data_IF_133051400099
#
_entry.id   IF_133051400099
#
_cell.length_a   1.000
_cell.length_b   1.000
_cell.length_c   1.000
_cell.angle_alpha   90.00
_cell.angle_beta   90.00
_cell.angle_gamma   90.00
#
_symmetry.space_group_name_H-M   'P 1'
#
loop_
_entity.id
_entity.type
_entity.pdbx_description
1 polymer ?
#
# COMPACT_ATOMS: atom_id res chain seq x y z
N UNK A 1 -19.81 41.76 -9.01
CA UNK A 1 -19.95 40.13 -8.99
C UNK A 1 -20.95 39.39 -9.61
N UNK A 2 -20.96 38.01 -10.65
CA UNK A 2 -22.23 37.67 -11.40
C UNK A 2 -22.95 37.11 -10.08
N UNK A 3 -24.23 37.39 -10.44
CA UNK A 3 -24.73 36.27 -10.10
C UNK A 3 -25.49 34.78 -9.99
N UNK A 4 -24.53 34.35 -11.19
CA UNK A 4 -24.09 32.95 -11.58
C UNK A 4 -23.26 32.36 -11.26
N UNK A 5 -22.12 33.21 -10.16
CA UNK A 5 -21.00 32.46 -9.71
C UNK A 5 -21.72 32.10 -8.74
N UNK A 6 -22.43 32.96 -7.42
CA UNK A 6 -22.96 32.58 -6.46
C UNK A 6 -23.78 30.93 -6.55
N UNK A 7 -24.88 30.84 -7.86
CA UNK A 7 -25.70 29.70 -7.22
C UNK A 7 -24.43 28.66 -7.45
N UNK A 8 -23.96 28.71 -8.76
CA UNK A 8 -22.54 27.88 -8.78
C UNK A 8 -21.88 27.32 -7.58
N UNK A 9 -21.51 28.26 -6.99
CA UNK A 9 -20.87 27.90 -5.34
C UNK A 9 -21.76 27.38 -4.82
N UNK A 10 -23.11 27.76 -4.45
CA UNK A 10 -23.89 26.79 -3.43
C UNK A 10 -24.00 25.83 -4.07
N UNK A 11 -24.50 25.09 -5.10
CA UNK A 11 -24.68 24.27 -5.92
C UNK A 11 -23.72 23.26 -5.36
N UNK A 12 -22.45 23.66 -5.59
CA UNK A 12 -21.14 22.63 -5.14
C UNK A 12 -21.03 22.67 -3.39
N UNK A 13 -21.28 23.10 -2.77
CA UNK A 13 -21.15 23.17 -1.19
C UNK A 13 -21.79 22.12 -0.77
N UNK A 14 -23.55 22.25 -1.64
CA UNK A 14 -24.54 20.79 -1.06
C UNK A 14 -23.90 19.69 -1.22
N UNK A 15 -23.47 19.53 -2.40
CA UNK A 15 -22.61 18.00 -2.45
C UNK A 15 -21.68 17.70 -1.84
N UNK A 16 -20.90 18.53 -1.51
CA UNK A 16 -19.59 18.18 -0.93
C UNK A 16 -20.19 17.87 0.80
N UNK A 17 -21.04 18.72 1.17
CA UNK A 17 -21.43 17.87 2.77
C UNK A 17 -21.84 17.02 2.60
N UNK A 18 -22.68 16.64 1.44
CA UNK A 18 -23.53 15.33 1.69
C UNK A 18 -22.86 14.43 0.64
N UNK A 19 -21.26 14.60 0.88
CA UNK A 19 -20.24 13.27 0.20
C UNK A 19 -19.58 12.94 1.61
N UNK A 20 -19.11 14.23 2.34
CA UNK A 20 -18.79 13.91 3.59
C UNK A 20 -19.45 13.27 4.77
N UNK A 21 -20.60 13.32 4.95
CA UNK A 21 -21.63 13.25 5.98
C UNK A 21 -22.01 11.53 5.38
N UNK A 22 -22.31 11.40 4.40
CA UNK A 22 -22.13 9.48 3.82
C UNK A 22 -20.85 9.12 4.00
N UNK A 23 -19.63 9.69 3.92
CA UNK A 23 -18.23 8.94 4.26
C UNK A 23 -18.68 9.00 5.57
N UNK A 24 -18.79 9.44 6.47
CA UNK A 24 -18.60 9.70 7.80
C UNK A 24 -19.59 7.98 8.59
N UNK A 25 -20.78 8.08 7.84
CA UNK A 25 -21.75 6.90 8.16
C UNK A 25 -20.85 5.73 7.76
N UNK A 26 -19.95 5.72 6.92
CA UNK A 26 -19.31 4.29 6.98
C UNK A 26 -17.58 4.09 7.91
N UNK A 27 -17.65 4.89 8.30
CA UNK A 27 -16.49 4.75 9.46
C UNK A 27 -15.64 5.59 9.04
N UNK A 28 -15.43 6.30 8.04
CA UNK A 28 -14.70 7.23 7.88
C UNK A 28 -14.21 8.28 8.50
N UNK A 29 -13.15 8.42 8.79
CA UNK A 29 -13.01 10.51 9.43
C UNK A 29 -11.71 10.74 8.46
N UNK A 30 -12.48 11.91 7.99
CA UNK A 30 -12.01 12.76 6.75
C UNK A 30 -11.58 13.81 7.84
N UNK A 31 -10.03 14.35 7.41
CA UNK A 31 -9.71 15.62 7.64
C UNK A 31 -9.31 16.21 6.42
N UNK A 32 -9.39 17.93 6.54
CA UNK A 32 -8.76 18.54 5.30
C UNK A 32 -9.77 18.84 3.79
N UNK A 33 -9.89 20.22 3.35
CA UNK A 33 -10.71 20.85 2.30
C UNK A 33 -10.21 21.98 1.72
N UNK A 34 -9.10 21.95 1.10
CA UNK A 34 -8.84 23.42 -0.24
C UNK A 34 -9.50 22.90 -1.41
N UNK A 35 -8.96 24.39 -2.49
CA UNK A 35 -10.23 25.10 -3.49
C UNK A 35 -9.42 23.86 -4.40
N UNK A 36 -9.91 23.78 -5.55
CA UNK A 36 -9.78 22.80 -7.35
C UNK A 36 -8.44 23.82 -8.04
N UNK A 37 -7.93 24.60 -7.91
CA UNK A 37 -7.11 25.32 -8.88
C UNK A 37 -5.40 24.85 -8.58
N UNK A 38 -5.68 23.51 -7.42
CA UNK A 38 -3.77 22.92 -6.63
C UNK A 38 -3.70 21.92 -7.85
N UNK A 39 -4.51 21.33 -8.25
CA UNK A 39 -4.29 20.18 -8.57
C UNK A 39 -3.68 19.91 -9.84
N UNK A 40 -3.70 20.57 -11.06
CA UNK A 40 -3.16 20.70 -12.50
C UNK A 40 -1.55 20.92 -12.26
N UNK A 41 -0.74 21.68 -11.31
CA UNK A 41 0.92 21.96 -10.95
C UNK A 41 1.59 20.62 -10.00
N UNK A 42 0.42 19.96 -9.79
CA UNK A 42 1.18 18.69 -9.09
C UNK A 42 2.04 17.78 -9.71
N UNK A 43 1.19 17.38 -10.69
CA UNK A 43 1.40 16.53 -11.71
C UNK A 43 2.60 16.19 -12.50
N UNK A 44 3.52 17.21 -12.77
CA UNK A 44 4.51 17.31 -13.32
C UNK A 44 6.39 17.10 -12.62
N UNK A 45 6.12 17.11 -11.31
CA UNK A 45 7.21 16.69 -10.59
C UNK A 45 7.48 15.35 -10.27
N UNK A 46 8.18 14.51 -10.74
CA UNK A 46 9.03 13.65 -10.59
C UNK A 46 9.69 12.75 -10.93
N UNK A 47 10.83 12.45 -12.03
CA UNK A 47 11.89 12.22 -12.32
C UNK A 47 12.64 11.29 -11.63
N UNK A 48 12.67 9.99 -11.44
CA UNK A 48 14.15 9.82 -10.29
C UNK A 48 15.35 9.31 -10.83
N UNK A 49 16.18 9.62 -10.71
CA UNK A 49 17.51 8.74 -10.94
C UNK A 49 17.10 7.63 -11.40
N UNK A 50 18.04 6.92 -12.44
CA UNK A 50 17.66 5.35 -12.96
C UNK A 50 18.93 4.61 -12.45
N UNK A 51 18.72 3.62 -11.69
CA UNK A 51 20.32 2.64 -11.12
C UNK A 51 19.66 1.12 -12.12
N UNK A 52 20.96 0.24 -12.54
CA UNK A 52 21.11 -0.65 -13.08
C UNK A 52 21.39 -1.36 -11.66
N UNK A 53 20.63 -2.62 -11.49
CA UNK A 53 20.71 -3.34 -10.38
C UNK A 53 20.76 -4.68 -10.87
N UNK A 54 21.59 -5.86 -10.75
CA UNK A 54 21.35 -7.35 -11.67
C UNK A 54 20.55 -7.02 -13.23
N UNK A 55 21.19 -6.14 -14.08
CA UNK A 55 21.04 -5.80 -14.91
C UNK A 55 19.82 -5.46 -15.71
N UNK A 56 18.93 -4.76 -14.43
CA UNK A 56 17.44 -4.17 -15.12
C UNK A 56 17.68 -2.80 -14.39
N UNK A 57 16.91 -2.04 -14.81
CA UNK A 57 16.96 -0.76 -14.77
C UNK A 57 15.67 -0.04 -13.54
N UNK A 58 16.18 0.64 -12.30
CA UNK A 58 15.01 0.57 -11.78
C UNK A 58 15.23 2.39 -11.49
N UNK A 59 13.86 2.99 -11.04
CA UNK A 59 14.16 3.94 -10.81
C UNK A 59 14.72 4.37 -9.20
N UNK A 60 14.97 5.17 -8.81
CA UNK A 60 15.78 5.22 -7.36
C UNK A 60 15.27 6.36 -6.96
N UNK A 61 14.53 6.76 -5.66
CA UNK A 61 14.21 7.44 -5.02
C UNK A 61 15.14 8.95 -4.78
N UNK A 62 15.19 9.80 -3.93
CA UNK A 62 16.03 10.98 -3.51
C UNK A 62 17.01 10.05 -2.60
N UNK A 63 16.50 9.03 -1.96
CA UNK A 63 17.38 8.43 -0.81
C UNK A 63 18.33 7.33 -1.51
N UNK A 64 18.57 7.09 -2.90
CA UNK A 64 18.79 6.16 -3.09
C UNK A 64 18.42 4.87 -3.30
N UNK A 65 16.98 4.14 -2.47
CA UNK A 65 16.26 3.23 -2.81
C UNK A 65 15.23 3.12 -3.60
N UNK A 66 15.86 1.48 -3.94
CA UNK A 66 14.98 1.68 -5.28
C UNK A 66 13.25 1.25 -4.95
N UNK A 67 12.89 2.42 -5.93
CA UNK A 67 11.52 2.84 -6.28
C UNK A 67 10.94 1.17 -6.72
N UNK A 68 9.46 0.72 -6.22
CA UNK A 68 8.75 -0.48 -6.20
C UNK A 68 8.28 -0.10 -7.59
N UNK A 69 8.23 -1.22 -8.52
CA UNK A 69 7.29 -1.16 -9.66
C UNK A 69 5.76 -1.20 -9.53
N UNK A 70 5.16 0.06 -9.55
CA UNK A 70 3.40 -0.58 -9.24
C UNK A 70 2.92 -0.43 -10.57
N UNK A 71 1.83 -1.29 -10.51
CA UNK A 71 0.86 -1.35 -11.60
C UNK A 71 -0.44 -1.40 -11.02
N UNK A 72 -1.58 -0.16 -11.16
CA UNK A 72 -2.61 -0.09 -10.74
C UNK A 72 -3.73 -0.40 -12.08
N UNK A 73 -4.61 -1.47 -12.47
CA UNK A 73 -5.41 -1.09 -13.29
C UNK A 73 -7.16 -1.84 -12.56
N UNK A 74 -7.97 -1.13 -13.72
CA UNK A 74 -9.26 -1.05 -13.81
C UNK A 74 -9.87 -2.70 -14.84
N UNK A 75 -9.49 -4.07 -14.69
CA UNK A 75 -10.61 -5.09 -15.63
C UNK A 75 -11.93 -4.42 -16.17
N UNK A 76 -12.60 -4.16 -17.26
CA UNK A 76 -13.41 -3.70 -17.79
C UNK A 76 -15.04 -4.99 -17.23
N UNK A 77 -15.26 -4.40 -17.04
CA UNK A 77 -16.29 -5.92 -16.20
C UNK A 77 -17.77 -5.53 -17.51
N UNK A 78 -18.63 -6.65 -17.66
CA UNK A 78 -19.41 -7.03 -18.91
C UNK A 78 -20.28 -6.08 -18.81
N UNK A 79 -20.72 -5.02 -17.70
CA UNK A 79 -21.34 -4.42 -17.27
C UNK A 79 -20.70 -2.80 -17.33
N UNK A 80 -19.25 -2.39 -17.96
CA UNK A 80 -19.10 -1.34 -17.66
C UNK A 80 -18.87 -0.45 -16.35
N UNK A 81 -19.43 -1.15 -14.95
CA UNK A 81 -19.43 -0.30 -13.56
C UNK A 81 -18.52 -1.19 -12.24
N UNK A 82 -18.25 -1.68 -12.49
CA UNK A 82 -16.77 -2.32 -11.75
C UNK A 82 -15.98 -1.65 -11.35
N UNK A 83 -16.06 -0.57 -10.05
CA UNK A 83 -14.93 -0.36 -9.62
C UNK A 83 -14.10 -1.40 -8.79
N UNK A 84 -13.37 -2.14 -9.42
CA UNK A 84 -12.63 -3.25 -8.99
C UNK A 84 -11.17 -2.47 -9.41
N UNK A 85 -10.39 -2.55 -8.28
CA UNK A 85 -8.87 -2.05 -8.79
C UNK A 85 -8.13 -3.50 -8.64
N UNK A 86 -7.38 -4.03 -9.46
CA UNK A 86 -6.11 -4.67 -9.45
C UNK A 86 -4.87 -3.91 -9.38
N UNK A 87 -4.12 -4.58 -8.12
CA UNK A 87 -2.71 -3.33 -8.15
C UNK A 87 -1.71 -5.48 -8.04
N UNK A 88 -0.82 -5.03 -9.07
CA UNK A 88 0.65 -5.77 -8.42
C UNK A 88 1.68 -4.86 -8.69
N UNK A 89 2.29 -4.85 -7.44
CA UNK A 89 4.12 -4.03 -7.01
C UNK A 89 5.13 -5.27 -7.21
N UNK A 90 5.87 -4.93 -7.09
CA UNK A 90 7.18 -5.90 -7.53
C UNK A 90 8.72 -4.59 -6.87
N UNK A 91 9.51 -5.43 -5.76
CA UNK A 91 10.58 -5.02 -5.51
C UNK A 91 11.54 -5.71 -5.12
N UNK A 92 12.60 -5.50 -5.21
CA UNK A 92 14.00 -5.93 -4.75
C UNK A 92 14.81 -5.65 -3.50
N UNK A 93 15.00 -6.46 -2.85
CA UNK A 93 15.04 -5.84 -1.06
C UNK A 93 16.32 -6.76 -1.19
N UNK A 94 17.65 -6.10 -0.61
CA UNK A 94 18.60 -6.56 -0.06
C UNK A 94 18.62 -7.43 1.33
N UNK A 95 17.90 -8.61 1.38
CA UNK A 95 17.79 -9.29 2.11
C UNK A 95 17.66 -10.81 1.71
N UNK A 96 17.69 -11.67 2.65
CA UNK A 96 17.16 -13.08 2.21
C UNK A 96 15.78 -13.27 2.15
N UNK A 97 15.21 -14.27 1.49
CA UNK A 97 13.92 -14.60 1.17
C UNK A 97 13.09 -14.87 2.37
N UNK A 98 13.77 -15.41 3.51
CA UNK A 98 13.32 -16.30 4.58
C UNK A 98 13.34 -15.07 5.59
N UNK A 99 14.27 -14.29 5.55
CA UNK A 99 14.10 -12.79 6.52
C UNK A 99 13.01 -11.96 5.96
N UNK A 100 13.31 -11.51 5.01
CA UNK A 100 11.45 -10.51 4.55
C UNK A 100 10.60 -11.16 4.95
N UNK A 101 10.70 -12.72 4.42
CA UNK A 101 9.28 -13.56 4.81
C UNK A 101 8.61 -12.99 6.35
N UNK A 102 10.17 -13.55 7.32
CA UNK A 102 9.82 -13.49 8.52
C UNK A 102 9.78 -11.82 9.40
N UNK A 103 9.69 -10.81 8.55
CA UNK A 103 9.11 -9.63 8.69
C UNK A 103 7.54 -9.36 9.06
N UNK A 104 7.61 -9.97 7.53
CA UNK A 104 5.65 -10.25 6.56
C UNK A 104 4.97 -11.14 7.65
N UNK A 105 5.47 -11.92 8.10
CA UNK A 105 4.42 -12.91 8.61
C UNK A 105 4.51 -12.60 10.51
N UNK A 106 5.32 -11.54 10.45
CA UNK A 106 5.30 -11.42 12.15
C UNK A 106 4.19 -9.87 12.61
N UNK A 107 2.80 -10.61 12.60
CA UNK A 107 2.00 -9.97 12.14
C UNK A 107 1.93 -8.55 13.53
N UNK A 108 2.24 -9.19 14.53
CA UNK A 108 2.45 -8.47 15.78
C UNK A 108 2.82 -7.22 15.58
N UNK A 109 4.14 -7.11 15.07
CA UNK A 109 4.92 -6.45 14.61
C UNK A 109 4.44 -5.23 13.79
N UNK A 110 3.69 -5.55 12.76
CA UNK A 110 3.22 -4.51 11.82
C UNK A 110 2.65 -2.88 12.24
N UNK A 111 2.59 -2.91 13.30
CA UNK A 111 2.67 -1.45 13.17
C UNK A 111 4.13 -0.49 13.32
N UNK A 112 5.39 -1.30 13.51
CA UNK A 112 6.59 -1.11 13.62
C UNK A 112 7.06 -1.16 12.31
N UNK A 113 6.73 -1.86 11.52
CA UNK A 113 6.63 -2.06 9.79
C UNK A 113 6.57 -1.19 8.95
N UNK A 114 5.04 -1.20 9.36
CA UNK A 114 4.16 -0.41 8.40
C UNK A 114 3.48 1.03 9.33
N UNK A 115 3.95 2.15 8.26
CA UNK A 115 3.55 3.28 8.61
C UNK A 115 1.84 3.50 8.72
N UNK A 116 1.93 3.31 7.53
CA UNK A 116 0.40 2.98 7.64
C UNK A 116 -0.55 2.55 8.62
N UNK A 117 -0.05 1.95 9.63
CA UNK A 117 -1.14 0.74 10.17
C UNK A 117 -0.77 1.68 11.49
N UNK A 118 -1.99 2.03 12.55
CA UNK A 118 -2.22 2.52 13.68
C UNK A 118 -2.29 1.73 14.56
N UNK A 119 -2.75 0.47 14.56
CA UNK A 119 -2.75 -0.32 15.76
C UNK A 119 -2.92 -1.73 14.73
N UNK A 120 -2.94 -3.01 15.10
CA UNK A 120 -2.91 -4.33 14.66
C UNK A 120 -3.14 -5.20 16.36
N UNK A 121 -3.99 -5.92 15.85
CA UNK A 121 -4.89 -6.99 16.55
C UNK A 121 -4.83 -8.37 16.36
N UNK A 122 -4.33 -9.26 17.09
CA UNK A 122 -4.20 -10.96 16.22
C UNK A 122 -5.54 -11.32 17.07
N UNK A 123 -6.69 -12.03 16.12
CA UNK A 123 -7.65 -12.97 16.99
C UNK A 123 -7.34 -14.07 16.64
N UNK A 124 -7.65 -15.20 17.10
CA UNK A 124 -7.49 -16.78 16.54
C UNK A 124 -9.12 -17.50 16.66
N UNK A 125 -9.47 -17.81 15.23
CA UNK A 125 -11.42 -17.94 15.46
C UNK A 125 -11.07 -18.63 14.23
N UNK A 126 -11.71 -20.49 14.68
CA UNK A 126 -11.70 -21.50 13.86
C UNK A 126 -10.60 -21.52 13.34
N UNK A 127 -9.69 -21.61 14.27
CA UNK A 127 -8.29 -22.55 13.50
C UNK A 127 -7.35 -21.34 12.64
N UNK A 128 -7.74 -20.65 12.01
CA UNK A 128 -7.74 -19.12 11.36
C UNK A 128 -7.26 -18.08 11.79
N UNK A 129 -6.15 -17.66 11.47
CA UNK A 129 -5.95 -15.99 11.86
C UNK A 129 -6.24 -14.32 11.17
N UNK A 130 -7.22 -14.01 12.46
CA UNK A 130 -8.08 -12.78 12.01
C UNK A 130 -7.31 -11.74 12.83
N UNK A 131 -6.83 -10.77 11.45
CA UNK A 131 -6.09 -9.73 11.70
C UNK A 131 -6.86 -8.20 11.95
N UNK A 132 -7.24 -7.69 12.85
CA UNK A 132 -7.62 -6.50 12.99
C UNK A 132 -6.71 -5.50 12.79
N UNK A 133 -6.80 -4.58 11.81
CA UNK A 133 -5.93 -3.58 11.77
C UNK A 133 -6.82 -2.20 11.74
N UNK A 134 -6.08 -1.09 12.31
CA UNK A 134 -6.80 0.46 11.80
C UNK A 134 -5.39 0.83 10.86
N UNK A 135 -5.65 1.02 9.72
CA UNK A 135 -4.73 1.61 9.01
C UNK A 135 -5.50 3.74 8.45
N UNK A 136 -4.30 3.91 7.91
CA UNK A 136 -4.25 5.51 7.99
C UNK A 136 -3.72 5.18 6.47
N UNK A 137 -4.38 6.43 5.76
CA UNK A 137 -4.68 6.79 4.38
C UNK A 137 -4.55 8.23 4.19
N UNK A 138 -3.74 8.70 3.29
CA UNK A 138 -3.36 10.18 2.64
C UNK A 138 -3.42 10.47 1.30
N UNK A 139 -4.23 11.23 0.61
CA UNK A 139 -4.25 11.09 -0.67
C UNK A 139 -4.12 12.86 -0.98
N UNK A 140 -3.69 13.55 -1.34
CA UNK A 140 -3.47 14.77 -1.65
C UNK A 140 -3.64 15.66 -0.37
N UNK A 141 -4.39 16.26 -0.05
CA UNK A 141 -5.26 16.80 1.73
C UNK A 141 -6.34 16.06 1.93
N UNK A 142 -6.78 14.86 1.57
CA UNK A 142 -7.41 14.28 2.83
C UNK A 142 -6.62 13.28 2.98
N UNK A 143 -6.71 12.81 4.76
CA UNK A 143 -6.29 11.69 5.48
C UNK A 143 -7.55 11.34 5.77
N UNK A 144 -7.34 10.30 6.41
CA UNK A 144 -8.73 9.80 7.40
C UNK A 144 -7.73 8.24 7.85
N UNK A 145 -9.03 7.54 8.63
CA UNK A 145 -8.26 6.08 9.36
C UNK A 145 -9.84 4.84 7.97
N UNK A 146 -9.39 3.73 8.62
CA UNK A 146 -10.82 2.83 8.03
C UNK A 146 -10.24 1.55 9.23
N UNK A 147 -11.12 0.93 9.57
CA UNK A 147 -10.42 -0.42 10.09
C UNK A 147 -10.79 -1.50 9.36
N UNK A 148 -10.57 -2.95 9.45
CA UNK A 148 -9.86 -3.89 8.03
C UNK A 148 -9.82 -4.96 9.29
N UNK A 149 -10.96 -6.08 8.84
CA UNK A 149 -10.87 -7.10 9.01
C UNK A 149 -10.38 -8.19 8.26
N UNK A 150 -9.10 -8.60 8.62
CA UNK A 150 -8.38 -9.69 7.39
C UNK A 150 -8.30 -11.07 8.03
N UNK A 151 -8.49 -12.18 7.57
CA UNK A 151 -8.42 -13.32 7.15
C UNK A 151 -6.87 -13.20 6.64
N UNK A 152 -6.12 -14.35 7.46
CA UNK A 152 -4.45 -14.24 7.42
C UNK A 152 -4.12 -15.78 6.77
N UNK A 153 -3.70 -16.01 5.73
CA UNK A 153 -3.13 -17.73 5.80
C UNK A 153 -1.69 -17.12 5.04
N UNK A 154 -0.95 -18.09 5.84
CA UNK A 154 0.50 -18.24 5.68
C UNK A 154 0.58 -19.52 5.17
N UNK A 155 1.74 -19.42 4.37
CA UNK A 155 2.47 -20.50 3.48
C UNK A 155 3.80 -20.64 3.67
N UNK A 156 4.49 -21.33 4.76
CA UNK A 156 5.96 -20.67 5.12
C UNK A 156 6.42 -21.35 3.73
N UNK A 157 6.44 -22.46 3.45
CA UNK A 157 7.21 -23.54 2.42
C UNK A 157 7.18 -22.34 1.14
N UNK A 158 6.12 -21.57 0.44
CA UNK A 158 5.88 -20.80 -0.57
C UNK A 158 6.52 -19.35 -0.15
N UNK A 159 6.92 -18.91 1.07
CA UNK A 159 6.57 -17.11 1.78
C UNK A 159 5.84 -16.50 1.00
N UNK A 160 4.75 -17.09 1.50
CA UNK A 160 3.88 -16.36 0.95
C UNK A 160 2.28 -16.29 2.01
N UNK A 161 2.05 -15.29 1.83
CA UNK A 161 0.57 -14.67 2.38
C UNK A 161 -0.31 -14.31 1.84
N UNK A 162 -1.55 -14.66 1.74
CA UNK A 162 -2.36 -14.18 1.41
C UNK A 162 -3.94 -13.67 2.65
N UNK A 163 -4.71 -12.95 2.43
CA UNK A 163 -5.28 -11.98 2.94
C UNK A 163 -6.40 -11.57 2.42
N UNK A 164 -7.61 -12.31 3.14
CA UNK A 164 -8.75 -11.97 2.73
C UNK A 164 -9.63 -10.97 3.50
N UNK A 165 -10.73 -9.94 3.04
CA UNK A 165 -11.43 -9.49 4.18
C UNK A 165 -12.82 -9.84 4.68
N UNK A 166 -12.57 -10.24 5.59
CA UNK A 166 -13.26 -11.10 7.12
C UNK A 166 -14.56 -10.70 6.75
N UNK A 167 -14.62 -9.36 6.77
CA UNK A 167 -16.50 -8.51 6.80
C UNK A 167 -16.24 -7.44 5.92
N UNK A 168 -17.20 -7.34 4.75
CA UNK A 168 -17.18 -5.93 4.32
C UNK A 168 -17.69 -4.53 5.20
N UNK A 169 -16.83 -3.08 5.08
CA UNK A 169 -17.18 -2.48 5.14
C UNK A 169 -17.28 -1.05 4.08
N UNK A 170 -15.80 -0.35 4.37
CA UNK A 170 -15.57 0.73 3.67
C UNK A 170 -14.85 -0.11 2.07
N UNK A 171 -14.85 -1.29 1.90
CA UNK A 171 -14.11 -1.80 0.96
C UNK A 171 -15.63 -2.73 0.89
N UNK A 172 -15.98 -3.50 -0.17
CA UNK A 172 -16.64 -4.61 -0.35
C UNK A 172 -15.84 -6.03 -1.03
N UNK A 173 -14.53 -5.93 -1.65
CA UNK A 173 -13.27 -6.98 -1.75
C UNK A 173 -12.57 -6.25 -1.30
N UNK A 174 -11.95 -6.70 -0.98
CA UNK A 174 -10.25 -6.57 -0.47
C UNK A 174 -9.32 -7.75 -0.08
N UNK A 175 -8.89 -8.25 -1.03
CA UNK A 175 -7.68 -9.41 -0.90
C UNK A 175 -6.27 -9.00 -1.91
N UNK A 176 -5.51 -9.73 -1.09
CA UNK A 176 -4.24 -10.06 -1.77
C UNK A 176 -3.36 -10.86 -1.63
N UNK A 177 -2.33 -10.76 -1.85
CA UNK A 177 -1.36 -12.07 -1.57
C UNK A 177 0.33 -10.68 -1.69
N UNK A 178 1.13 -11.20 -0.57
CA UNK A 178 2.82 -11.33 -0.69
C UNK A 178 3.02 -12.43 -0.84
N UNK A 179 4.38 -12.36 -2.29
CA UNK A 179 5.12 -13.11 -1.95
C UNK A 179 6.33 -13.50 -2.24
N UNK A 180 7.23 -13.85 -1.33
CA UNK A 180 8.61 -13.47 -1.21
C UNK A 180 9.68 -14.64 -2.01
N UNK A 181 10.18 -14.32 -3.32
CA UNK A 181 11.22 -15.36 -4.02
C UNK A 181 12.53 -15.23 -4.19
N UNK A 182 13.64 -15.72 -3.76
CA UNK A 182 15.10 -15.24 -3.98
C UNK A 182 15.56 -15.02 -5.13
N UNK A 183 15.90 -14.28 -5.29
CA UNK A 183 16.86 -13.56 -6.69
C UNK A 183 18.14 -14.70 -6.77
N UNK A 184 17.97 -15.05 -7.78
CA UNK A 184 19.37 -15.98 -8.08
C UNK A 184 20.58 -15.03 -8.30
N UNK A 185 21.41 -15.71 -7.95
CA UNK A 185 22.65 -14.68 -8.70
C UNK A 185 22.96 -13.64 -9.40
N UNK A 186 22.83 -12.73 -9.41
CA UNK A 186 23.20 -11.55 -11.03
C UNK A 186 24.89 -12.09 -11.06
N UNK A 187 25.11 -12.35 -12.48
CA UNK A 187 26.22 -12.51 -13.34
C UNK A 187 27.17 -11.00 -12.39
N UNK A 188 28.44 -11.65 -11.37
CA UNK A 188 28.87 -10.34 -10.54
C UNK A 188 28.86 -10.28 -9.54
N UNK A 189 27.93 -10.68 -8.82
CA UNK A 189 27.61 -10.41 -7.18
C UNK A 189 28.35 -11.10 -6.31
N UNK A 190 29.15 -10.59 -5.75
CA UNK A 190 29.77 -11.61 -4.50
C UNK A 190 28.80 -11.41 -3.12
N UNK A 191 27.39 -11.04 -2.84
CA UNK A 191 26.66 -11.15 -2.58
C UNK A 191 24.91 -12.17 -3.13
N UNK A 192 25.58 -13.47 -4.00
CA UNK A 192 24.90 -14.16 -4.35
C UNK A 192 24.30 -14.44 -3.42
N UNK A 193 23.02 -14.52 -2.86
CA UNK A 193 22.09 -15.20 -1.47
C UNK A 193 21.40 -14.36 -1.17
N UNK A 194 21.98 -13.32 -1.10
CA UNK A 194 21.01 -11.81 -0.01
C UNK A 194 20.16 -11.37 -0.48
N UNK A 195 19.29 -11.58 -1.79
CA UNK A 195 18.81 -10.58 -2.55
C UNK A 195 17.50 -11.47 -2.43
N UNK A 196 16.19 -10.51 -2.46
CA UNK A 196 14.75 -11.59 -2.32
C UNK A 196 14.09 -10.39 -3.54
N UNK A 197 13.49 -10.69 -4.36
CA UNK A 197 11.76 -10.13 -5.09
C UNK A 197 10.49 -10.71 -4.05
N UNK A 198 10.57 -9.21 -3.16
CA UNK A 198 8.91 -9.25 -2.92
C UNK A 198 7.89 -8.90 -4.11
N UNK A 199 6.78 -9.42 -4.29
CA UNK A 199 5.40 -9.23 -5.07
C UNK A 199 4.43 -9.04 -4.21
N UNK A 200 3.69 -7.83 -4.76
CA UNK A 200 2.21 -8.02 -3.81
C UNK A 200 1.47 -8.15 -5.32
N UNK A 201 0.49 -8.47 -5.16
CA UNK A 201 -0.55 -8.61 -5.74
C UNK A 201 -2.15 -8.30 -4.76
N UNK A 202 -2.74 -7.31 -5.13
CA UNK A 202 -4.08 -7.18 -4.39
C UNK A 202 -5.37 -7.11 -5.47
N UNK A 203 -6.65 -7.10 -4.61
CA UNK A 203 -7.36 -6.81 -5.57
C UNK A 203 -8.54 -5.81 -4.47
N UNK A 204 -8.98 -4.61 -4.81
CA UNK A 204 -9.83 -3.99 -4.19
C UNK A 204 -10.98 -3.41 -4.62
N UNK A 205 -12.04 -3.59 -4.17
CA UNK A 205 -13.34 -3.24 -4.79
C UNK A 205 -13.88 -2.24 -3.54
N UNK A 206 -14.29 -0.64 -3.50
CA UNK A 206 -15.04 0.26 -2.57
C UNK A 206 -16.35 -0.61 -2.13
N UNK A 207 -17.09 -0.03 -1.35
CA UNK A 207 -18.47 -0.76 -1.38
C UNK A 207 -18.86 0.90 -2.17
N UNK A 208 -18.74 1.78 -2.54
CA UNK A 208 -19.75 2.93 -3.09
C UNK A 208 -18.89 3.50 -4.55
N UNK A 209 -19.43 3.81 -5.10
CA UNK A 209 -18.82 4.12 -7.01
C UNK A 209 -18.57 5.47 -6.30
N UNK A 210 -17.61 5.85 -6.39
CA UNK A 210 -16.90 6.89 -6.66
C UNK A 210 -17.76 7.63 -7.59
N UNK A 211 -18.15 8.99 -7.94
CA UNK A 211 -19.00 9.46 -8.94
C UNK A 211 -17.94 10.39 -9.19
N UNK A 212 -17.93 9.92 -10.78
CA UNK A 212 -17.49 11.51 -11.82
C UNK A 212 -16.34 10.83 -11.57
N UNK A 213 -15.37 12.01 -11.80
CA UNK A 213 -13.72 12.04 -12.11
C UNK A 213 -12.84 11.52 -11.20
N UNK A 214 -14.08 11.10 -9.46
CA UNK A 214 -13.15 10.82 -8.51
C UNK A 214 -13.06 9.29 -8.41
N UNK A 215 -13.09 8.81 -9.94
CA UNK A 215 -12.15 7.25 -9.91
C UNK A 215 -11.10 6.89 -10.13
N UNK A 216 -10.41 8.65 -10.08
CA UNK A 216 -8.74 8.81 -10.42
C UNK A 216 -8.19 8.55 -8.70
N UNK A 217 -8.86 8.98 -7.44
CA UNK A 217 -8.59 9.13 -6.88
C UNK A 217 -8.19 7.69 -5.57
N UNK A 218 -9.67 6.76 -5.97
CA UNK A 218 -9.01 5.72 -5.46
C UNK A 218 -7.80 4.87 -6.33
N UNK A 219 -7.33 5.31 -7.58
CA UNK A 219 -6.65 4.47 -7.65
C UNK A 219 -5.26 4.94 -7.60
N UNK A 220 -4.92 6.43 -7.38
CA UNK A 220 -4.33 7.03 -6.18
C UNK A 220 -4.01 6.75 -5.21
N UNK A 221 -5.12 6.53 -4.03
CA UNK A 221 -5.26 6.01 -3.25
C UNK A 221 -4.43 4.34 -2.62
N UNK A 222 -4.31 3.39 -3.66
CA UNK A 222 -4.37 2.87 -3.58
C UNK A 222 -2.59 2.84 -4.26
N UNK A 223 -2.60 3.17 -5.19
CA UNK A 223 -0.89 3.40 -5.69
C UNK A 223 -0.07 3.58 -4.45
N UNK A 224 -0.56 5.22 -3.67
CA UNK A 224 0.36 5.54 -3.11
C UNK A 224 0.47 4.80 -1.64
N UNK A 225 -0.64 3.79 -1.21
CA UNK A 225 -0.39 2.97 0.13
C UNK A 225 0.54 2.08 -0.29
N UNK A 226 0.63 1.36 -1.58
CA UNK A 226 0.96 0.64 -2.35
C UNK A 226 2.60 0.73 -2.27
N UNK A 227 3.11 1.91 -2.54
CA UNK A 227 4.45 2.64 -2.85
C UNK A 227 4.77 2.98 -1.32
N UNK A 228 3.55 3.12 -0.08
CA UNK A 228 4.13 3.29 1.01
C UNK A 228 4.66 1.82 1.94
N UNK A 229 3.75 1.15 1.44
CA UNK A 229 3.82 -0.28 2.23
C UNK A 229 5.32 -0.71 1.52
N UNK A 230 5.17 -1.04 0.33
CA UNK A 230 6.65 -1.57 -0.18
C UNK A 230 7.80 -0.98 0.43
N UNK A 231 8.17 0.28 0.55
CA UNK A 231 8.91 1.25 1.04
C UNK A 231 9.37 0.99 2.45
N UNK A 232 8.39 0.89 3.44
CA UNK A 232 7.90 0.76 4.88
C UNK A 232 9.27 -0.64 5.00
N UNK A 233 8.72 -2.12 3.82
CA UNK A 233 9.34 -3.23 4.45
C UNK A 233 10.70 -3.34 4.10
N UNK A 234 11.18 -2.43 2.77
CA UNK A 234 12.29 -2.42 2.56
C UNK A 234 13.54 -1.41 3.59
N UNK A 235 12.53 -0.65 4.20
CA UNK A 235 13.42 0.67 5.08
C UNK A 235 13.47 -0.70 6.50
N UNK A 236 12.74 -0.93 6.95
CA UNK A 236 12.46 -2.00 8.36
C UNK A 236 13.58 -2.98 8.24
N UNK A 237 13.80 -3.67 6.66
CA UNK A 237 14.08 -4.75 6.54
C UNK A 237 15.77 -4.06 6.85
N UNK A 238 16.41 -3.29 6.03
CA UNK A 238 17.64 -2.44 6.21
C UNK A 238 17.95 -2.36 7.54
N UNK A 239 17.18 -1.65 8.05
CA UNK A 239 17.60 -1.50 9.75
C UNK A 239 17.47 -2.88 10.46
N UNK A 240 16.86 -3.93 9.88
CA UNK A 240 16.39 -4.95 11.05
C UNK A 240 18.13 -6.08 10.64
N UNK A 241 18.80 -6.21 9.34
CA UNK A 241 19.90 -6.37 9.25
C UNK A 241 21.24 -6.10 9.25
N UNK A 242 21.43 -4.77 9.73
CA UNK A 242 22.10 -3.88 9.82
C UNK A 242 21.92 -4.04 11.56
N UNK A 243 21.34 -4.31 12.43
CA UNK A 243 21.44 -4.98 13.87
C UNK A 243 21.51 -6.00 14.18
N UNK A 244 21.13 -7.05 13.26
CA UNK A 244 21.55 -8.56 13.03
C UNK A 244 22.96 -8.44 13.15
N UNK A 245 23.88 -7.65 12.29
CA UNK A 245 25.20 -7.63 11.79
C UNK A 245 25.71 -6.71 13.26
N UNK A 246 25.26 -5.80 13.49
CA UNK A 246 25.76 -5.50 14.51
C UNK A 246 25.86 -6.46 16.14
N UNK A 247 24.61 -7.57 15.93
CA UNK A 247 24.84 -7.89 17.30
C UNK A 247 26.02 -9.51 17.59
N UNK A 248 25.97 -9.85 16.22
CA UNK A 248 27.11 -10.76 15.52
C UNK A 248 28.47 -10.66 16.27
N UNK A 249 28.59 -9.05 15.61
CA UNK A 249 30.22 -8.62 15.95
C UNK A 249 30.45 -8.71 17.40
N UNK A 250 29.46 -7.93 17.96
CA UNK A 250 29.96 -8.06 19.53
C UNK A 250 30.14 -9.23 20.31
N UNK A 251 29.69 -10.57 19.78
CA UNK A 251 29.75 -11.99 20.50
C UNK A 251 31.96 -12.65 19.88
N UNK A 252 32.20 -11.64 19.38
CA UNK A 252 33.58 -11.97 18.73
C UNK A 252 34.51 -11.38 18.90
N UNK A 253 34.37 -10.29 20.06
CA UNK A 253 35.20 -9.21 20.55
C UNK A 253 35.14 -9.52 22.13
#
# INVERSE_FOLDING_TARGET
MSPDVERTMHFQSNRKKHVVERLKEFGLDITGVPRYESVGKLLQRNVGKVRVVHGRPFLIDRRGALEPHVRVWKPKDETGQAQVFEVLATQDINASADTVYSILANHENSKNVFRSIAGAKIEHKDGKKLLHQRQRWKCMMFNGTFLSQLWVNEDPVKRSITFDLARPGFMQDFNGMFQVEPVGPGVGDKHAGSTSRLTLKQRARPSIAAPGPAGFYVQHILTSLVHETMNDIQTYTDAFVKNLNQSKGKEHS
#
